data_IF_965866773184
#
_entry.id   IF_965866773184
#
_cell.length_a   1.000
_cell.length_b   1.000
_cell.length_c   1.000
_cell.angle_alpha   90.00
_cell.angle_beta   90.00
_cell.angle_gamma   90.00
#
_symmetry.space_group_name_H-M   'P 1'
#
loop_
_entity.id
_entity.type
_entity.pdbx_description
1 polymer ?
#
# COMPACT_ATOMS: atom_id res chain seq x y z
N UNK A 1 14.32 -13.70 -2.41
CA UNK A 1 14.47 -12.27 -2.49
C UNK A 1 12.52 -11.99 -1.76
N UNK A 2 12.60 -11.66 -0.95
CA UNK A 2 11.18 -11.51 -0.01
C UNK A 2 10.68 -10.11 -0.20
N UNK A 3 9.80 -9.69 -0.80
CA UNK A 3 8.44 -8.80 -1.16
C UNK A 3 7.84 -8.93 0.07
N UNK A 4 7.46 -7.42 0.28
CA UNK A 4 6.28 -7.29 0.81
C UNK A 4 5.49 -6.22 0.04
N UNK A 5 4.33 -6.54 -0.26
CA UNK A 5 3.32 -5.52 -0.97
C UNK A 5 2.75 -5.24 0.34
N UNK A 6 2.50 -3.77 0.50
CA UNK A 6 1.63 -3.26 1.90
C UNK A 6 0.52 -1.99 0.96
N UNK A 7 -0.61 -2.53 1.40
CA UNK A 7 -1.99 -2.03 1.20
C UNK A 7 -2.20 -1.77 2.08
N UNK A 8 -3.27 -0.74 2.03
CA UNK A 8 -4.90 -0.23 3.41
C UNK A 8 -5.21 -1.64 3.24
N UNK A 9 -6.25 -2.30 1.81
CA UNK A 9 -6.77 -3.16 2.20
C UNK A 9 -6.58 -4.25 0.97
N UNK A 10 -6.63 -5.60 1.38
CA UNK A 10 -6.36 -6.39 0.34
C UNK A 10 -7.60 -7.50 0.27
N UNK A 11 -8.17 -8.04 -0.87
CA UNK A 11 -9.19 -8.95 -0.91
C UNK A 11 -8.81 -10.15 -1.81
N UNK A 12 -8.50 -11.09 -2.15
CA UNK A 12 -8.25 -12.23 -3.12
C UNK A 12 -9.60 -12.23 -4.29
N UNK A 13 -10.36 -11.86 -3.87
CA UNK A 13 -12.06 -11.90 -4.75
C UNK A 13 -11.82 -11.10 -5.32
N UNK A 14 -11.54 -9.66 -5.49
CA UNK A 14 -10.96 -8.72 -6.35
C UNK A 14 -9.97 -8.55 -7.12
N UNK A 15 -9.61 -9.22 -8.04
CA UNK A 15 -8.19 -9.62 -8.73
C UNK A 15 -8.25 -8.13 -9.10
N UNK A 16 -7.39 -7.00 -8.03
CA UNK A 16 -6.68 -5.67 -8.33
C UNK A 16 -5.40 -6.05 -8.75
N UNK A 17 -4.94 -5.18 -8.86
CA UNK A 17 -3.75 -4.36 -9.28
C UNK A 17 -2.83 -5.16 -8.58
N UNK A 18 -2.22 -5.57 -7.04
CA UNK A 18 -1.62 -6.08 -5.86
C UNK A 18 -1.79 -7.17 -6.47
N UNK A 19 -3.00 -8.15 -6.40
CA UNK A 19 -3.21 -9.35 -6.79
C UNK A 19 -2.15 -9.78 -8.34
N UNK A 20 -2.24 -8.86 -9.04
CA UNK A 20 -2.05 -9.19 -10.21
C UNK A 20 -0.19 -8.87 -10.11
N UNK A 21 0.10 -8.05 -9.36
CA UNK A 21 1.43 -7.67 -9.27
C UNK A 21 2.25 -9.01 -8.60
N UNK A 22 0.99 -9.23 -7.51
CA UNK A 22 1.91 -10.41 -6.28
C UNK A 22 2.21 -11.45 -6.95
N UNK A 23 1.07 -12.28 -7.62
CA UNK A 23 1.04 -13.50 -8.55
C UNK A 23 2.21 -13.32 -10.19
N UNK A 24 2.45 -11.80 -10.39
CA UNK A 24 3.58 -11.97 -11.32
C UNK A 24 5.07 -12.22 -11.28
N UNK A 25 5.17 -11.63 -9.41
CA UNK A 25 6.28 -11.81 -8.85
C UNK A 25 6.65 -12.81 -8.39
N UNK A 26 5.97 -13.52 -8.14
CA UNK A 26 5.61 -15.33 -7.83
C UNK A 26 6.03 -16.21 -8.69
N UNK A 27 5.34 -15.66 -9.51
CA UNK A 27 5.78 -16.73 -11.06
C UNK A 27 6.96 -16.38 -11.57
N UNK A 28 7.53 -15.36 -11.33
CA UNK A 28 9.15 -15.25 -11.48
C UNK A 28 9.84 -15.71 -10.23
N UNK A 29 9.61 -16.03 -8.97
CA UNK A 29 10.27 -16.78 -8.40
C UNK A 29 10.40 -16.24 -7.24
N UNK A 30 9.80 -14.77 -6.79
CA UNK A 30 10.40 -14.21 -5.52
C UNK A 30 8.81 -14.82 -4.64
N UNK A 31 9.36 -14.10 -3.13
CA UNK A 31 8.49 -15.13 -2.23
C UNK A 31 8.14 -13.48 -2.15
N UNK A 32 6.27 -13.56 -2.01
CA UNK A 32 5.68 -12.35 -1.76
C UNK A 32 4.40 -12.43 -0.82
N UNK A 33 4.90 -11.36 0.15
CA UNK A 33 3.68 -11.16 0.91
C UNK A 33 2.69 -10.00 0.96
N UNK A 34 1.58 -9.71 0.74
CA UNK A 34 0.52 -8.67 0.68
C UNK A 34 0.78 -8.38 2.43
N UNK A 35 0.81 -7.44 2.80
CA UNK A 35 0.29 -6.84 3.73
C UNK A 35 -1.00 -6.24 4.06
N UNK A 36 -1.56 -5.95 5.24
CA UNK A 36 -3.05 -5.61 4.64
C UNK A 36 -3.91 -5.69 6.08
N UNK A 37 -4.48 -4.24 6.05
CA UNK A 37 -5.65 -4.40 7.27
C UNK A 37 -6.80 -5.47 7.16
N UNK A 38 -7.00 -6.32 8.53
CA UNK A 38 -8.47 -6.80 8.72
C UNK A 38 -9.53 -6.48 8.13
N UNK A 39 -10.00 -5.09 7.95
CA UNK A 39 -10.39 -4.08 8.02
C UNK A 39 -11.11 -4.29 6.15
N UNK A 40 -12.07 -4.28 5.97
CA UNK A 40 -12.66 -4.28 4.42
C UNK A 40 -13.01 -2.95 3.54
N UNK A 41 -12.72 -2.67 2.65
CA UNK A 41 -12.82 -1.78 1.78
C UNK A 41 -14.64 -1.85 1.66
N UNK A 42 -14.82 -0.98 1.28
CA UNK A 42 -16.67 -0.89 0.68
C UNK A 42 -17.06 -1.47 0.07
N UNK A 43 -16.30 -1.93 -0.49
CA UNK A 43 -16.66 -3.03 -1.74
C UNK A 43 -16.37 -4.52 -1.61
N UNK A 44 -15.79 -4.75 -0.58
CA UNK A 44 -15.24 -6.38 0.24
C UNK A 44 -16.15 -6.54 1.11
N UNK A 45 -17.21 -5.77 1.58
CA UNK A 45 -17.80 -6.02 2.94
C UNK A 45 -18.93 -7.05 2.90
N UNK A 46 -19.03 -7.53 1.72
CA UNK A 46 -20.09 -8.95 1.59
C UNK A 46 -20.16 -10.00 1.29
N UNK A 47 -18.64 -10.22 0.93
CA UNK A 47 -18.11 -11.37 0.49
C UNK A 47 -17.12 -12.55 1.47
N UNK A 48 -17.90 -13.29 1.89
CA UNK A 48 -16.58 -14.55 2.50
C UNK A 48 -16.08 -15.21 1.05
N UNK A 49 -14.48 -15.33 1.07
CA UNK A 49 -13.98 -15.76 0.31
C UNK A 49 -12.85 -16.69 1.13
N UNK A 50 -12.99 -17.71 0.41
CA UNK A 50 -12.46 -18.97 0.40
C UNK A 50 -11.32 -19.28 -0.97
N UNK A 51 -10.12 -19.40 -0.84
CA UNK A 51 -9.89 -19.81 -2.39
C UNK A 51 -8.02 -19.59 -2.26
N UNK A 52 -7.37 -20.47 -2.86
CA UNK A 52 -5.74 -20.68 -2.42
C UNK A 52 -5.47 -19.57 -3.53
N UNK A 53 -4.33 -18.75 -3.43
CA UNK A 53 -3.35 -18.21 -4.18
C UNK A 53 -1.83 -18.21 -4.21
N UNK A 54 -1.30 -17.70 -4.58
CA UNK A 54 0.46 -18.79 -4.73
C UNK A 54 1.22 -17.69 -4.20
N UNK A 55 0.71 -16.67 -3.39
CA UNK A 55 1.19 -15.89 -2.09
C UNK A 55 0.76 -15.60 -1.48
N UNK A 56 1.26 -14.86 -0.09
CA UNK A 56 1.13 -14.80 1.03
C UNK A 56 0.29 -13.79 1.65
N UNK A 57 -0.89 -13.47 2.26
CA UNK A 57 -1.71 -12.50 2.82
C UNK A 57 -1.37 -12.45 4.59
N UNK A 58 -0.85 -11.36 5.18
CA UNK A 58 -0.62 -11.04 6.23
C UNK A 58 -1.76 -9.89 6.72
N UNK A 59 -2.37 -10.03 7.33
CA UNK A 59 -4.04 -9.51 7.89
C UNK A 59 -3.44 -8.89 9.29
N UNK A 60 -3.35 -7.75 9.05
CA UNK A 60 -2.38 -6.93 10.37
C UNK A 60 -4.14 -5.96 11.34
N UNK A 61 -4.18 -6.51 12.55
CA UNK A 61 -4.92 -5.95 13.63
C UNK A 61 -5.39 -4.28 13.24
N UNK A 62 -6.32 -4.09 12.77
CA UNK A 62 -6.85 -2.77 12.96
C UNK A 62 -7.45 -2.13 13.96
N UNK A 63 -6.77 -1.30 14.61
CA UNK A 63 -6.90 -0.22 15.51
C UNK A 63 -8.49 0.72 15.45
N UNK A 64 -8.44 1.54 13.93
CA UNK A 64 -9.26 2.36 14.10
C UNK A 64 -9.24 2.26 12.35
N UNK A 65 -10.53 2.67 12.12
CA UNK A 65 -11.01 2.53 9.84
C UNK A 65 -11.36 4.09 10.10
N UNK A 66 -10.06 5.19 9.66
CA UNK A 66 -10.33 6.50 9.74
C UNK A 66 -10.59 7.00 8.14
N UNK A 67 -11.70 7.10 7.35
CA UNK A 67 -12.53 7.59 6.40
C UNK A 67 -11.52 6.84 5.14
N UNK A 68 -11.53 5.30 5.56
CA UNK A 68 -10.74 4.32 4.09
C UNK A 68 -9.19 4.01 4.44
N UNK A 69 -8.93 4.65 5.41
CA UNK A 69 -7.68 4.98 5.84
C UNK A 69 -7.21 4.02 7.23
N UNK A 70 -7.21 2.78 7.17
CA UNK A 70 -6.89 1.85 8.26
C UNK A 70 -5.62 2.32 9.46
N UNK A 71 -5.68 2.18 10.83
CA UNK A 71 -4.63 2.12 11.28
C UNK A 71 -4.85 1.09 11.39
N UNK A 72 -3.19 0.15 11.68
CA UNK A 72 -3.06 -0.76 12.05
C UNK A 72 -2.04 -0.89 13.17
N UNK A 73 -2.28 -1.95 13.52
CA UNK A 73 -1.03 -2.97 15.13
C UNK A 73 -0.31 -3.96 14.18
N UNK A 74 1.20 -3.94 15.19
CA UNK A 74 1.75 -4.99 14.82
C UNK A 74 2.61 -5.19 13.51
N UNK A 75 1.95 -4.20 12.50
CA UNK A 75 3.57 -4.46 11.37
C UNK A 75 4.82 -4.76 11.50
N UNK A 76 5.57 -5.59 11.19
CA UNK A 76 7.05 -5.84 11.16
C UNK A 76 7.05 -6.48 9.35
N UNK A 77 8.38 -5.39 9.53
CA UNK A 77 8.76 -5.59 7.49
C UNK A 77 10.12 -6.03 7.77
N UNK A 78 11.22 -6.40 8.85
CA UNK A 78 12.66 -6.91 8.92
C UNK A 78 12.60 -7.93 8.35
N UNK A 79 11.71 -9.02 7.84
CA UNK A 79 12.69 -10.20 7.35
C UNK A 79 12.42 -10.07 5.62
N UNK A 80 12.14 -8.48 5.21
CA UNK A 80 12.07 -8.33 4.11
C UNK A 80 13.19 -7.63 3.40
N UNK A 81 13.49 -7.98 1.89
CA UNK A 81 14.32 -7.20 1.02
C UNK A 81 13.90 -5.88 0.54
N UNK A 82 12.43 -5.86 0.19
CA UNK A 82 11.99 -4.90 -0.53
C UNK A 82 10.61 -4.63 0.12
N UNK A 83 9.80 -3.51 0.11
CA UNK A 83 8.38 -3.20 0.48
C UNK A 83 8.31 -2.08 -0.94
N UNK A 84 7.24 -2.66 -1.29
CA UNK A 84 6.42 -1.71 -2.21
C UNK A 84 5.05 -1.64 -1.52
N UNK A 85 5.11 0.01 -0.97
CA UNK A 85 4.04 0.55 -1.18
C UNK A 85 2.83 1.41 -1.53
N UNK A 86 1.99 0.83 -1.95
CA UNK A 86 0.30 0.79 -2.91
C UNK A 86 0.47 2.55 -3.29
N UNK A 87 0.88 3.36 -2.05
CA UNK A 87 0.29 4.88 -2.25
C UNK A 87 0.87 5.17 -0.86
N UNK A 88 0.58 7.07 -1.43
CA UNK A 88 1.10 7.83 -0.68
C UNK A 88 0.85 8.53 0.49
N UNK A 89 -0.33 7.79 0.87
CA UNK A 89 -1.66 8.83 2.05
C UNK A 89 -1.98 8.02 2.84
N UNK A 90 -2.18 6.27 2.70
CA UNK A 90 -2.71 5.66 3.61
C UNK A 90 -1.37 5.75 4.96
N UNK A 91 -1.64 5.34 5.77
CA UNK A 91 -0.96 5.53 7.24
C UNK A 91 -0.17 4.25 7.71
N UNK A 92 -0.64 3.02 6.56
CA UNK A 92 -0.14 1.77 6.99
C UNK A 92 1.05 1.82 6.08
N UNK A 93 1.05 2.48 4.94
CA UNK A 93 2.35 2.70 4.17
C UNK A 93 3.65 3.72 4.48
N UNK A 94 2.82 5.21 5.57
CA UNK A 94 3.69 5.96 6.17
C UNK A 94 4.32 5.08 6.74
N UNK A 95 3.99 4.18 8.29
CA UNK A 95 4.30 3.07 8.70
C UNK A 95 4.99 2.35 8.35
N UNK A 96 4.93 1.81 7.12
CA UNK A 96 5.83 0.45 6.59
C UNK A 96 6.93 1.29 5.72
N UNK A 97 6.89 2.39 5.17
CA UNK A 97 8.29 3.71 4.90
C UNK A 97 9.21 3.54 6.38
N UNK A 98 8.91 3.99 7.22
CA UNK A 98 9.16 4.60 8.25
C UNK A 98 10.39 3.11 8.93
N UNK A 99 9.26 2.26 8.97
CA UNK A 99 10.06 0.90 9.60
C UNK A 99 11.22 0.18 8.34
N UNK A 100 10.81 0.31 7.12
CA UNK A 100 11.79 0.24 6.16
C UNK A 100 13.01 0.98 6.21
N UNK A 101 13.06 2.26 6.56
CA UNK A 101 14.00 2.92 6.32
C UNK A 101 15.01 2.71 7.52
N UNK A 102 14.04 2.48 9.16
CA UNK A 102 15.23 2.10 10.20
C UNK A 102 16.04 0.38 10.08
N UNK A 103 15.51 -0.30 8.93
CA UNK A 103 15.79 -1.73 8.53
C UNK A 103 16.78 -1.52 7.45
N UNK A 104 16.94 -0.57 6.67
CA UNK A 104 17.65 -0.41 5.60
C UNK A 104 17.27 -1.15 4.68
N UNK A 105 15.66 -1.47 4.65
CA UNK A 105 14.90 -2.01 3.53
C UNK A 105 14.77 -1.18 2.13
N UNK A 106 14.69 -2.01 1.06
CA UNK A 106 13.96 -1.12 0.33
C UNK A 106 12.79 -0.72 -0.11
N UNK A 107 12.52 0.56 -0.45
CA UNK A 107 11.30 0.81 -0.41
C UNK A 107 10.87 1.76 -2.09
N UNK A 108 9.81 0.90 -2.72
CA UNK A 108 9.28 1.26 -3.87
C UNK A 108 7.65 1.97 -3.45
N UNK A 109 7.30 3.41 -3.54
CA UNK A 109 5.91 3.62 -3.65
C UNK A 109 5.26 4.07 -5.17
N UNK A 110 3.85 3.27 -5.45
CA UNK A 110 3.64 3.62 -6.40
C UNK A 110 2.43 4.23 -6.25
N UNK A 111 1.97 5.12 -6.90
CA UNK A 111 1.20 5.81 -7.14
C UNK A 111 -0.13 5.65 -7.87
N UNK A 112 -1.47 5.45 -7.33
CA UNK A 112 -2.66 5.22 -8.54
C UNK A 112 -3.63 5.79 -8.18
N UNK A 113 -3.38 7.19 -7.74
CA UNK A 113 -4.48 8.33 -7.49
C UNK A 113 -3.97 8.94 -8.88
N UNK A 114 -5.73 8.79 -9.38
CA UNK A 114 -6.20 10.09 -10.26
C UNK A 114 -6.70 11.14 -10.70
N UNK A 115 -7.42 11.63 -9.30
CA UNK A 115 -8.37 12.39 -9.05
C UNK A 115 -7.57 12.74 -7.44
N UNK A 116 -8.15 14.64 -7.20
CA UNK A 116 -8.67 14.36 -5.83
C UNK A 116 -9.93 14.46 -5.33
N UNK A 117 -10.77 14.12 -4.26
CA UNK A 117 -11.88 14.07 -4.17
C UNK A 117 -11.85 15.33 -3.69
N UNK A 118 -13.68 15.38 -4.26
CA UNK A 118 -14.41 16.87 -3.76
C UNK A 118 -14.33 16.85 -2.28
N UNK A 119 -14.34 18.25 -2.19
CA UNK A 119 -14.86 18.92 -0.43
C UNK A 119 -13.43 18.25 0.41
N UNK A 120 -13.77 18.87 1.88
CA UNK A 120 -12.96 18.50 2.57
C UNK A 120 -11.80 17.66 2.58
N UNK A 121 -11.95 16.25 2.24
CA UNK A 121 -11.23 15.46 2.10
C UNK A 121 -10.08 15.68 0.96
N UNK A 122 -10.13 16.47 0.20
CA UNK A 122 -9.60 16.78 -1.01
C UNK A 122 -8.47 17.81 -0.70
N UNK A 123 -8.90 18.83 0.21
CA UNK A 123 -8.36 19.77 1.15
C UNK A 123 -7.03 19.29 2.38
N UNK A 124 -7.52 18.35 2.50
CA UNK A 124 -6.94 17.45 3.65
C UNK A 124 -6.01 16.95 3.01
N UNK A 125 -6.07 16.10 1.90
CA UNK A 125 -5.03 15.45 1.36
C UNK A 125 -3.98 16.24 0.23
N UNK A 126 -4.54 17.46 0.00
CA UNK A 126 -3.64 18.62 -0.63
C UNK A 126 -2.35 18.99 0.06
N UNK A 127 -2.97 19.24 2.09
CA UNK A 127 -2.40 19.84 2.81
C UNK A 127 -1.48 18.70 2.95
N UNK A 128 -1.46 17.09 3.08
CA UNK A 128 -0.56 15.80 3.54
C UNK A 128 0.34 15.50 2.18
N UNK A 129 -0.50 16.48 1.19
CA UNK A 129 1.16 16.64 -0.13
C UNK A 129 2.04 17.38 -0.12
N UNK A 130 1.71 18.45 0.45
CA UNK A 130 2.89 18.93 0.91
C UNK A 130 3.92 19.27 2.14
N UNK A 131 3.17 18.53 2.87
CA UNK A 131 4.10 17.72 4.48
C UNK A 131 4.67 15.71 4.42
N UNK A 132 3.85 15.17 4.54
CA UNK A 132 4.22 13.77 4.99
C UNK A 132 4.73 13.28 3.58
N UNK A 133 3.02 13.18 2.75
CA UNK A 133 3.08 12.41 1.71
C UNK A 133 4.40 13.13 0.58
N UNK A 134 4.62 14.15 0.42
CA UNK A 134 5.99 14.51 0.32
C UNK A 134 7.22 13.91 0.53
N UNK A 135 7.51 13.98 2.11
CA UNK A 135 8.33 13.60 2.83
C UNK A 135 8.98 11.84 2.29
N UNK A 136 7.43 11.19 1.86
CA UNK A 136 7.53 9.74 1.59
C UNK A 136 8.38 9.69 0.03
N UNK A 137 7.38 10.85 -0.61
CA UNK A 137 7.75 10.04 -2.15
C UNK A 137 9.38 10.73 -2.21
N UNK A 138 10.29 12.02 -1.70
CA UNK A 138 11.23 11.54 -1.96
C UNK A 138 12.27 10.79 -1.37
N UNK A 139 11.58 10.49 -0.32
CA UNK A 139 12.42 9.34 0.72
C UNK A 139 12.75 8.19 0.51
N UNK A 140 11.89 7.47 -0.61
CA UNK A 140 11.63 5.84 -0.84
C UNK A 140 12.91 5.90 -2.35
N UNK A 141 13.25 4.65 -2.49
CA UNK A 141 14.34 4.56 -3.25
C UNK A 141 13.24 4.44 -4.84
N UNK A 142 12.62 4.01 -4.99
CA UNK A 142 11.77 4.23 -6.92
C UNK A 142 10.27 4.67 -6.58
N UNK A 143 9.95 5.35 -7.02
CA UNK A 143 8.63 5.91 -7.71
C UNK A 143 8.14 5.40 -9.08
N UNK A 144 6.67 4.76 -8.70
CA UNK A 144 6.14 3.87 -9.90
C UNK A 144 4.82 4.98 -9.95
N UNK A 145 4.14 5.43 -11.25
CA UNK A 145 3.18 5.46 -11.60
C UNK A 145 2.27 4.75 -12.61
N UNK A 146 1.08 4.58 -11.72
CA UNK A 146 0.10 3.35 -12.40
C UNK A 146 -0.35 3.88 -13.84
N UNK A 147 -0.80 4.98 -14.09
CA UNK A 147 -1.29 5.50 -15.15
C UNK A 147 -0.57 6.90 -15.37
N UNK A 148 -0.63 7.77 -16.63
CA UNK A 148 0.01 9.08 -17.24
C UNK A 148 -1.06 10.45 -15.86
N UNK A 149 -2.06 9.83 -15.80
CA UNK A 149 -2.70 10.84 -14.65
C UNK A 149 -2.03 11.11 -13.17
N UNK A 150 -1.60 9.74 -13.15
CA UNK A 150 -1.25 9.40 -11.76
C UNK A 150 0.22 10.37 -11.37
N UNK A 151 0.94 10.43 -12.35
CA UNK A 151 2.33 10.95 -12.53
C UNK A 151 2.24 12.70 -11.75
N UNK A 152 1.14 13.17 -11.99
CA UNK A 152 0.74 14.29 -11.81
C UNK A 152 0.60 14.58 -10.11
N UNK A 153 0.72 13.66 -9.63
CA UNK A 153 0.45 13.51 -8.03
C UNK A 153 1.66 12.75 -7.60
N UNK A 154 2.74 12.77 -8.21
CA UNK A 154 4.50 12.33 -8.30
C UNK A 154 5.25 13.62 -8.56
N UNK A 155 4.93 14.67 -8.89
CA UNK A 155 5.74 15.74 -10.19
C UNK A 155 5.09 17.33 -8.31
N UNK A 156 5.14 17.40 -7.47
CA UNK A 156 5.02 18.34 -6.60
C UNK A 156 5.81 18.94 -5.14
#
# INVERSE_FOLDING_TARGET
MNLCIVVPYFTPFVRGNEYGLAESLTKLGYEVTIIASKAKAPREIKEDFSGEYPFEVDYLRTIVNLGDNPLVYGLDIKDYDLALLQEDYPFICHRAYTEAKKQGIKTIVSSERTYYPAGIKGAVLKILDKGKNKELREGVDLLTAHCTAAKEFMVL
#
